data_IF_585276425194
#
_entry.id   IF_585276425194
#
_cell.length_a   1.000
_cell.length_b   1.000
_cell.length_c   1.000
_cell.angle_alpha   90.00
_cell.angle_beta   90.00
_cell.angle_gamma   90.00
#
_symmetry.space_group_name_H-M   'P 1'
#
loop_
_entity.id
_entity.type
_entity.pdbx_description
1 polymer ?
#
# COMPACT_ATOMS: atom_id res chain seq x y z
N UNK A 1 -9.53 -17.23 -6.48
CA UNK A 1 -10.15 -17.05 -4.54
C UNK A 1 -8.99 -17.00 -3.80
N UNK A 2 -9.03 -15.43 -3.68
CA UNK A 2 -7.22 -14.89 -2.96
C UNK A 2 -7.41 -15.50 -1.51
N UNK A 3 -6.58 -16.11 -0.95
CA UNK A 3 -5.82 -16.60 0.05
C UNK A 3 -5.29 -15.95 0.92
N UNK A 4 -5.22 -14.77 0.87
CA UNK A 4 -4.78 -13.61 1.66
C UNK A 4 -5.01 -13.26 2.99
N UNK A 5 -5.71 -14.80 3.92
CA UNK A 5 -5.89 -14.29 5.02
C UNK A 5 -6.72 -16.02 6.03
N UNK A 6 -6.11 -16.74 5.27
CA UNK A 6 -6.21 -18.06 5.47
C UNK A 6 -4.89 -18.69 6.95
N UNK A 7 -5.97 -18.68 8.29
CA UNK A 7 -5.15 -19.29 9.50
C UNK A 7 -4.34 -20.03 9.77
N UNK A 8 -3.51 -20.08 8.61
CA UNK A 8 -2.34 -21.78 8.61
C UNK A 8 -1.30 -20.97 9.38
N UNK A 9 -0.98 -20.11 10.04
CA UNK A 9 0.19 -20.36 10.69
C UNK A 9 1.67 -19.85 10.31
N UNK A 10 1.80 -19.69 8.58
CA UNK A 10 2.10 -18.95 7.84
C UNK A 10 2.00 -17.96 7.17
N UNK A 11 3.23 -16.98 7.28
CA UNK A 11 3.10 -15.24 7.03
C UNK A 11 2.71 -15.32 5.36
N UNK A 12 1.32 -15.55 4.76
CA UNK A 12 1.05 -15.19 3.94
C UNK A 12 1.97 -14.32 2.72
N UNK A 13 2.66 -15.02 2.01
CA UNK A 13 3.67 -13.49 0.87
C UNK A 13 3.13 -14.20 -0.58
N UNK A 14 3.23 -13.00 -1.02
CA UNK A 14 2.88 -13.46 -3.19
C UNK A 14 4.68 -13.61 -3.41
N UNK A 15 3.80 -14.28 -4.54
CA UNK A 15 5.23 -14.47 -5.89
C UNK A 15 5.52 -13.46 -6.16
N UNK A 16 4.70 -12.30 -6.24
CA UNK A 16 5.40 -10.89 -6.46
C UNK A 16 5.43 -10.26 -5.42
N UNK A 17 6.33 -9.75 -5.08
CA UNK A 17 5.99 -7.86 -4.01
C UNK A 17 5.19 -6.97 -4.40
N UNK A 18 5.04 -6.95 -5.74
CA UNK A 18 4.46 -5.91 -6.40
C UNK A 18 3.06 -6.39 -6.23
N UNK A 19 2.47 -7.07 -5.84
CA UNK A 19 1.35 -7.85 -5.75
C UNK A 19 1.03 -7.53 -4.65
N UNK A 20 1.86 -6.89 -3.66
CA UNK A 20 1.63 -6.23 -2.42
C UNK A 20 1.06 -4.18 -2.20
N UNK A 21 1.70 -3.78 -3.16
CA UNK A 21 1.97 -2.89 -3.36
C UNK A 21 0.58 -2.27 -4.46
N UNK A 22 0.54 -3.08 -5.23
CA UNK A 22 -0.94 -2.80 -6.58
C UNK A 22 -1.91 -2.41 -5.77
N UNK A 23 -2.53 -1.62 -6.11
CA UNK A 23 -4.25 -0.51 -6.28
C UNK A 23 -4.68 -1.11 -7.40
N UNK A 24 -5.86 -1.11 -7.28
CA UNK A 24 -7.19 -1.31 -8.52
C UNK A 24 -8.35 -0.44 -7.91
N UNK A 25 -9.21 -0.19 -9.10
CA UNK A 25 -9.98 0.62 -9.11
C UNK A 25 -11.38 0.04 -9.04
N UNK A 26 -12.49 0.64 -9.26
CA UNK A 26 -13.51 0.20 -9.71
C UNK A 26 -14.31 0.11 -10.96
N UNK A 27 -14.88 -0.74 -11.22
CA UNK A 27 -15.62 -0.18 -12.63
C UNK A 27 -16.23 1.15 -13.19
N UNK A 28 -16.57 2.14 -12.05
CA UNK A 28 -17.38 2.97 -11.78
C UNK A 28 -16.06 4.23 -11.93
N UNK A 29 -15.38 3.90 -11.98
CA UNK A 29 -13.92 5.02 -11.62
C UNK A 29 -13.82 5.76 -12.74
N UNK A 30 -13.64 7.52 -12.21
CA UNK A 30 -12.96 8.63 -13.84
C UNK A 30 -11.49 7.92 -14.06
N UNK A 31 -11.51 8.79 -15.32
CA UNK A 31 -10.19 8.13 -16.03
C UNK A 31 -9.10 9.15 -15.36
N UNK A 32 -9.16 9.81 -14.23
CA UNK A 32 -8.52 9.85 -13.56
C UNK A 32 -7.89 9.25 -12.43
N UNK A 33 -9.10 8.76 -11.61
CA UNK A 33 -8.96 7.64 -10.82
C UNK A 33 -7.83 6.44 -11.61
N UNK A 34 -8.41 5.91 -12.52
CA UNK A 34 -7.24 5.23 -13.45
C UNK A 34 -6.28 5.25 -13.84
N UNK A 35 -6.21 7.09 -14.48
CA UNK A 35 -4.57 7.34 -14.49
C UNK A 35 -3.95 7.07 -13.26
N UNK A 36 -4.10 7.37 -11.95
CA UNK A 36 -3.63 7.12 -10.76
C UNK A 36 -3.39 5.93 -10.28
N UNK A 37 -4.26 4.80 -11.03
CA UNK A 37 -3.83 3.55 -10.33
C UNK A 37 -2.60 2.68 -11.40
N UNK A 38 -2.71 3.55 -12.47
CA UNK A 38 -1.94 2.64 -13.41
C UNK A 38 -0.33 3.57 -13.14
N UNK A 39 -0.30 4.95 -12.65
CA UNK A 39 0.91 5.43 -12.01
C UNK A 39 1.85 4.96 -10.51
N UNK A 40 0.37 4.46 -9.64
CA UNK A 40 1.21 4.45 -8.60
C UNK A 40 1.50 2.63 -8.81
N UNK A 41 1.06 2.19 -9.55
CA UNK A 41 1.36 0.71 -9.81
C UNK A 41 2.79 0.66 -10.46
N UNK A 42 2.98 1.58 -11.46
CA UNK A 42 4.75 1.57 -11.68
C UNK A 42 5.39 2.27 -11.30
N UNK A 43 5.29 3.32 -9.88
CA UNK A 43 5.42 3.69 -9.26
C UNK A 43 6.40 2.74 -8.16
N UNK A 44 5.30 1.76 -7.46
CA UNK A 44 5.72 0.35 -6.89
C UNK A 44 6.37 -0.48 -7.65
N UNK A 45 6.37 -0.65 -8.84
CA UNK A 45 7.59 -1.55 -9.67
C UNK A 45 8.57 -0.55 -9.94
N UNK A 46 8.86 0.42 -10.41
CA UNK A 46 9.98 1.40 -9.99
C UNK A 46 10.86 1.48 -8.59
N UNK A 47 10.36 1.36 -7.96
CA UNK A 47 10.68 1.14 -6.70
C UNK A 47 11.52 -0.09 -6.02
N UNK A 48 10.41 -0.96 -6.41
CA UNK A 48 11.41 -2.31 -5.62
C UNK A 48 12.47 -2.76 -7.10
N UNK A 49 12.63 -2.10 -8.14
CA UNK A 49 13.68 -2.37 -9.22
C UNK A 49 14.78 -1.70 -9.29
N UNK A 50 14.42 -0.49 -8.15
CA UNK A 50 15.77 0.24 -7.87
C UNK A 50 15.88 1.72 -8.57
N UNK A 51 14.93 2.02 -9.13
CA UNK A 51 15.00 3.07 -10.62
C UNK A 51 14.09 4.22 -9.98
N UNK A 52 13.96 4.38 -8.91
CA UNK A 52 13.46 5.32 -7.98
C UNK A 52 13.65 5.41 -6.18
N UNK A 53 14.07 5.92 -5.88
CA UNK A 53 14.18 5.61 -4.44
C UNK A 53 12.75 5.50 -3.23
N UNK A 54 12.99 5.30 -1.79
CA UNK A 54 11.63 5.56 -1.39
C UNK A 54 10.84 6.44 -1.11
N UNK A 55 11.92 8.04 -1.05
CA UNK A 55 11.33 9.35 -0.83
C UNK A 55 10.35 9.22 -2.25
N UNK A 56 11.31 9.03 -3.55
CA UNK A 56 10.25 9.51 -4.36
C UNK A 56 8.87 8.81 -4.56
N UNK A 57 9.15 7.40 -4.58
CA UNK A 57 7.94 6.42 -4.37
C UNK A 57 7.11 6.97 -3.26
N UNK A 58 6.74 7.53 -1.83
CA UNK A 58 6.46 8.17 -1.35
C UNK A 58 5.66 9.20 -1.49
N UNK A 59 6.35 10.25 -2.38
CA UNK A 59 5.74 11.61 -2.72
C UNK A 59 4.97 11.39 -4.42
N UNK A 60 4.74 10.32 -4.91
CA UNK A 60 3.94 9.77 -5.67
C UNK A 60 2.60 9.13 -4.90
N UNK A 61 3.03 8.40 -3.98
CA UNK A 61 1.41 7.99 -3.23
C UNK A 61 0.76 9.42 -2.80
N UNK A 62 1.70 9.93 -2.07
CA UNK A 62 0.58 11.08 -1.59
C UNK A 62 0.13 11.84 -2.76
N UNK A 63 1.06 12.31 -4.12
CA UNK A 63 0.62 13.22 -4.92
C UNK A 63 -1.05 12.84 -5.83
N UNK A 64 -1.28 11.08 -5.52
CA UNK A 64 -2.22 10.81 -5.94
C UNK A 64 -3.08 10.47 -4.35
N UNK A 65 -3.27 10.81 -3.19
CA UNK A 65 -3.57 11.03 -2.28
C UNK A 65 -3.96 9.60 -1.71
N UNK A 66 -3.30 9.03 -1.32
CA UNK A 66 -2.43 8.05 -0.85
C UNK A 66 -1.49 8.75 0.19
N UNK A 67 -2.04 8.23 1.75
CA UNK A 67 -0.94 9.03 2.75
C UNK A 67 0.45 8.42 2.73
N UNK A 68 0.84 8.99 3.26
CA UNK A 68 2.70 8.16 3.14
C UNK A 68 2.26 7.51 4.36
N UNK A 69 2.67 6.02 4.16
CA UNK A 69 2.46 5.17 5.54
C UNK A 69 3.63 5.51 6.60
N UNK A 70 4.71 6.19 6.47
CA UNK A 70 5.06 6.49 7.75
C UNK A 70 4.40 7.55 8.69
N UNK A 71 3.42 8.15 8.12
CA UNK A 71 2.87 9.18 8.98
C UNK A 71 1.62 8.48 9.59
N UNK A 72 1.06 6.99 9.28
CA UNK A 72 0.24 6.24 9.90
C UNK A 72 0.96 5.11 10.39
N UNK A 73 1.94 5.45 10.86
CA UNK A 73 2.75 3.90 11.73
C UNK A 73 2.03 4.93 13.19
N UNK A 74 2.86 6.20 13.52
CA UNK A 74 2.30 6.83 14.65
C UNK A 74 0.44 6.99 15.23
N UNK A 75 0.17 6.88 14.41
CA UNK A 75 -1.70 6.60 14.35
C UNK A 75 -1.96 5.13 15.22
N UNK A 76 -1.33 4.40 14.10
CA UNK A 76 -1.03 2.85 14.15
C UNK A 76 -0.69 2.46 15.53
N UNK A 77 0.35 3.06 16.23
CA UNK A 77 0.99 3.00 17.16
C UNK A 77 0.35 3.45 18.53
N UNK A 78 -0.50 4.66 18.81
CA UNK A 78 -1.33 5.25 19.48
C UNK A 78 -2.11 4.33 19.80
N UNK A 79 -3.20 4.18 18.36
CA UNK A 79 -4.78 3.36 18.44
C UNK A 79 -4.24 1.92 19.32
N UNK A 80 -3.40 1.47 19.72
CA UNK A 80 -2.60 0.17 20.05
C UNK A 80 -2.31 0.23 21.06
N UNK A 81 -1.72 1.32 21.80
CA UNK A 81 -1.34 1.56 23.06
C UNK A 81 -2.43 2.22 23.89
N UNK A 82 -3.85 3.07 23.36
CA UNK A 82 -5.02 3.46 23.83
C UNK A 82 -5.70 2.37 24.08
N UNK A 83 -5.88 0.87 22.87
CA UNK A 83 -6.66 -0.46 22.99
C UNK A 83 -5.70 -1.37 24.37
N UNK A 84 -4.47 -1.48 24.59
CA UNK A 84 -3.94 -2.16 25.49
C UNK A 84 -3.80 -1.52 26.97
N UNK A 85 -3.97 -0.73 26.77
CA UNK A 85 -3.82 0.20 27.95
C UNK A 85 -5.34 0.42 28.94
N UNK A 86 -6.26 0.09 27.73
CA UNK A 86 -7.60 -0.21 28.09
C UNK A 86 -7.97 -1.75 28.00
N UNK A 87 -7.17 -2.22 28.05
CA UNK A 87 -7.61 -4.26 27.73
C UNK A 87 -7.01 -5.07 29.48
#
# INVERSE_FOLDING_TARGET
>A
MSKIAERTGVIWTPDDPLDLLCVDVDGNCSESEFQGMIAINQAGRDWLTGKINITEYLDKLEYYGIPNPFEIVDDFADHVDFVISHA
#
